data_IF_862463485053
#
_entry.id   IF_862463485053
#
_cell.length_a   1.000
_cell.length_b   1.000
_cell.length_c   1.000
_cell.angle_alpha   90.00
_cell.angle_beta   90.00
_cell.angle_gamma   90.00
#
_symmetry.space_group_name_H-M   'P 1'
#
loop_
_entity.id
_entity.type
_entity.pdbx_description
1 polymer ?
#
# COMPACT_ATOMS: atom_id res chain seq x y z
N UNK A 1 16.16 0.84 -8.59
CA UNK A 1 17.87 0.51 -9.38
C UNK A 1 18.29 1.43 -9.68
N UNK A 2 18.04 2.42 -10.82
CA UNK A 2 18.90 3.26 -11.03
C UNK A 2 19.01 4.46 -10.51
N UNK A 3 17.72 4.66 -9.60
CA UNK A 3 18.00 5.44 -8.56
C UNK A 3 18.80 5.01 -7.11
N UNK A 4 18.73 3.94 -6.59
CA UNK A 4 19.20 3.09 -5.73
C UNK A 4 20.82 3.45 -5.84
N UNK A 5 20.93 3.41 -7.32
CA UNK A 5 23.01 3.90 -8.10
C UNK A 5 23.35 5.50 -7.88
N UNK A 6 21.88 6.10 -8.36
CA UNK A 6 22.10 7.71 -8.12
C UNK A 6 22.29 8.47 -6.97
N UNK A 7 22.21 7.21 -6.14
CA UNK A 7 22.12 7.99 -4.26
C UNK A 7 23.36 7.23 -3.81
N UNK A 8 24.36 6.45 -4.72
CA UNK A 8 25.01 5.63 -4.00
C UNK A 8 25.33 4.72 -3.00
N UNK A 9 23.87 3.92 -3.18
CA UNK A 9 23.45 2.88 -2.29
C UNK A 9 24.13 1.56 -2.63
N UNK A 10 24.12 1.02 -1.50
CA UNK A 10 25.41 -0.18 -1.90
C UNK A 10 24.51 -1.35 -2.33
N UNK A 11 25.38 -1.28 -3.88
CA UNK A 11 24.59 -2.75 -5.09
C UNK A 11 24.16 -3.99 -4.64
N UNK A 12 24.83 -4.93 -3.36
CA UNK A 12 24.20 -6.16 -2.70
C UNK A 12 23.15 -5.51 -1.97
N UNK A 13 22.85 -4.20 -1.32
CA UNK A 13 21.93 -4.53 -0.54
C UNK A 13 20.57 -4.44 -1.28
N UNK A 14 20.75 -2.65 -2.28
CA UNK A 14 19.50 -3.10 -2.94
C UNK A 14 18.97 -3.59 -4.06
N UNK A 15 19.87 -4.81 -4.61
CA UNK A 15 19.46 -5.95 -5.48
C UNK A 15 18.46 -6.53 -5.18
N UNK A 16 18.55 -6.90 -3.70
CA UNK A 16 17.52 -7.59 -3.07
C UNK A 16 16.47 -7.00 -2.22
N UNK A 17 16.87 -5.78 -1.76
CA UNK A 17 15.28 -5.32 -0.94
C UNK A 17 14.67 -4.76 -2.44
N UNK A 18 14.87 -4.12 -3.21
CA UNK A 18 13.91 -3.81 -4.09
C UNK A 18 13.11 -4.43 -4.81
N UNK A 19 14.04 -5.80 -5.36
CA UNK A 19 12.85 -6.63 -5.99
C UNK A 19 11.84 -7.51 -4.27
N UNK A 20 12.46 -7.30 -3.35
CA UNK A 20 11.79 -7.65 -2.62
C UNK A 20 10.73 -6.91 -1.98
N UNK A 21 10.94 -5.45 -2.12
CA UNK A 21 9.78 -4.30 -1.63
C UNK A 21 8.89 -4.25 -2.16
N UNK A 22 9.36 -4.26 -4.11
CA UNK A 22 7.84 -4.26 -4.76
C UNK A 22 7.38 -5.07 -5.31
N UNK A 23 7.03 -6.20 -4.31
CA UNK A 23 6.19 -7.50 -4.18
C UNK A 23 5.56 -7.50 -2.95
N UNK A 24 6.30 -6.93 -1.69
CA UNK A 24 5.23 -7.09 -0.22
C UNK A 24 5.07 -5.96 0.26
N UNK A 25 6.12 -4.64 -0.30
CA UNK A 25 5.68 -3.31 0.76
C UNK A 25 4.42 -2.76 -0.27
N UNK A 26 3.44 -2.68 0.12
CA UNK A 26 2.03 -2.25 -0.69
C UNK A 26 1.69 -1.18 -0.13
N UNK A 27 2.27 -0.02 0.81
CA UNK A 27 1.53 0.77 1.34
C UNK A 27 0.38 1.80 1.01
N UNK A 28 1.37 1.83 -0.46
CA UNK A 28 -0.14 2.93 -1.27
C UNK A 28 -1.59 1.78 -1.36
N UNK A 29 -1.15 0.56 -1.44
CA UNK A 29 -2.36 -0.22 -1.83
C UNK A 29 -3.18 -0.19 -0.50
N UNK A 30 -2.41 -0.37 0.49
CA UNK A 30 -3.30 -0.55 1.57
C UNK A 30 -4.31 0.84 2.10
N UNK A 31 -3.52 2.61 1.75
CA UNK A 31 -4.21 3.29 1.67
C UNK A 31 -5.28 2.90 0.87
N UNK A 32 -5.44 2.92 -0.72
CA UNK A 32 -6.25 2.63 -1.27
C UNK A 32 -7.53 2.21 -0.75
N UNK A 33 -7.27 1.00 -0.49
CA UNK A 33 -8.28 0.10 0.77
C UNK A 33 -8.88 0.73 1.44
N UNK A 34 -8.03 0.87 2.75
CA UNK A 34 -8.48 2.16 3.33
C UNK A 34 -9.68 3.04 2.98
N UNK A 35 -9.28 3.91 2.04
CA UNK A 35 -9.82 4.85 1.64
C UNK A 35 -11.10 4.85 1.03
N UNK A 36 -10.68 4.08 0.08
CA UNK A 36 -12.28 3.35 -0.79
C UNK A 36 -13.16 3.00 0.36
N UNK A 37 -12.68 2.14 1.35
CA UNK A 37 -13.64 1.57 2.26
C UNK A 37 -14.49 2.45 3.22
N UNK A 38 -13.44 3.40 3.60
CA UNK A 38 -14.12 4.52 4.62
C UNK A 38 -15.20 5.21 3.63
N UNK A 39 -14.34 5.68 2.32
CA UNK A 39 -15.67 6.50 1.46
C UNK A 39 -16.83 5.78 1.47
N UNK A 40 -16.94 4.50 1.44
CA UNK A 40 -18.24 3.44 1.31
C UNK A 40 -19.04 3.49 2.38
N UNK A 41 -18.56 2.97 3.74
CA UNK A 41 -18.71 2.96 4.87
C UNK A 41 -19.57 4.48 4.81
N UNK A 42 -18.91 5.62 4.78
CA UNK A 42 -18.99 7.10 5.13
C UNK A 42 -20.44 7.56 3.66
N UNK A 43 -20.53 6.85 2.79
CA UNK A 43 -21.42 7.38 1.73
C UNK A 43 -22.92 6.10 2.44
N UNK A 44 -22.95 5.43 3.16
CA UNK A 44 -23.72 4.92 3.79
C UNK A 44 -24.27 4.89 5.05
N UNK A 45 -23.96 5.99 5.35
CA UNK A 45 -23.60 6.21 7.02
C UNK A 45 -23.47 5.64 7.73
N UNK A 46 -22.67 4.66 7.60
CA UNK A 46 -22.24 3.75 8.67
C UNK A 46 -21.22 4.26 9.59
N UNK A 47 -21.35 4.51 10.43
CA UNK A 47 -20.12 4.88 11.73
C UNK A 47 -19.36 3.75 11.82
N UNK A 48 -18.21 4.76 11.81
CA UNK A 48 -16.72 4.11 11.50
C UNK A 48 -15.78 4.77 13.13
N UNK A 49 -15.72 3.89 13.79
CA UNK A 49 -15.25 4.12 15.70
C UNK A 49 -13.55 4.21 15.16
N UNK A 50 -13.17 4.57 16.39
CA UNK A 50 -11.37 4.17 16.14
C UNK A 50 -11.03 3.02 16.44
N UNK A 51 -11.57 2.05 16.63
CA UNK A 51 -11.41 0.42 16.98
C UNK A 51 -11.06 -0.33 16.04
N UNK A 52 -12.65 0.61 15.32
CA UNK A 52 -13.03 -0.36 13.90
C UNK A 52 -12.05 -0.22 12.83
N UNK A 53 -11.40 1.66 12.30
CA UNK A 53 -10.67 2.02 11.70
C UNK A 53 -9.28 1.44 12.16
N UNK A 54 -8.49 0.82 13.18
CA UNK A 54 -7.53 0.41 13.43
C UNK A 54 -7.69 -0.89 12.99
N UNK A 55 -8.56 -1.76 13.39
CA UNK A 55 -8.60 -3.20 12.76
C UNK A 55 -9.01 -3.06 10.87
N UNK A 56 -9.63 -2.13 10.44
CA UNK A 56 -9.24 -1.87 9.20
C UNK A 56 -8.14 -1.77 8.59
N UNK A 57 -7.34 -0.67 8.95
CA UNK A 57 -5.80 -0.35 8.77
C UNK A 57 -4.85 -1.97 9.03
N UNK A 58 -5.46 -2.38 9.78
CA UNK A 58 -4.22 -3.81 10.05
C UNK A 58 -4.68 -4.75 8.87
N UNK A 59 -6.22 -4.93 8.74
CA UNK A 59 -6.57 -6.07 7.60
C UNK A 59 -5.87 -5.50 6.03
N UNK A 60 -6.40 -4.31 6.06
CA UNK A 60 -5.72 -3.76 4.92
C UNK A 60 -4.43 -3.78 4.34
N UNK A 61 -3.76 -3.31 5.45
CA UNK A 61 -1.66 -3.42 5.52
C UNK A 61 -1.75 -4.68 5.48
N UNK A 62 -1.78 -6.20 6.07
CA UNK A 62 -1.85 -7.58 5.54
C UNK A 62 -2.19 -7.88 4.32
N UNK A 63 -3.61 -7.43 3.94
CA UNK A 63 -4.24 -7.96 2.62
C UNK A 63 -3.15 -7.19 1.37
N UNK A 64 -2.21 -6.14 1.58
CA UNK A 64 -2.25 -4.95 0.67
C UNK A 64 -0.52 -6.13 0.19
N UNK A 65 -0.15 -6.71 0.85
CA UNK A 65 1.15 -7.62 1.45
C UNK A 65 0.89 -8.42 0.22
N UNK A 66 -0.01 -9.13 -0.09
CA UNK A 66 -0.97 -10.09 -0.84
C UNK A 66 -1.26 -9.69 -2.29
N UNK A 67 -1.11 -8.43 -2.64
CA UNK A 67 -1.82 -7.94 -3.85
C UNK A 67 -0.78 -7.48 -5.17
N UNK A 68 0.63 -7.63 -4.96
CA UNK A 68 1.87 -7.04 -5.94
C UNK A 68 1.62 -8.30 -7.61
N UNK A 69 0.99 -8.99 -7.47
CA UNK A 69 0.91 -10.39 -8.30
C UNK A 69 0.10 -9.63 -9.39
N UNK A 70 -1.38 -9.06 -9.06
CA UNK A 70 -2.14 -8.50 -9.93
C UNK A 70 -2.38 -7.16 -10.56
N UNK A 71 -2.77 -6.88 -11.49
CA UNK A 71 -2.75 -5.09 -11.81
C UNK A 71 -3.88 -5.16 -11.54
N UNK A 72 -3.84 -3.92 -10.15
CA UNK A 72 -5.57 -3.09 -9.90
C UNK A 72 -5.82 -4.32 -8.24
N UNK A 73 -4.55 -5.01 -7.94
CA UNK A 73 -5.06 -6.15 -6.88
C UNK A 73 -5.41 -5.34 -5.55
N UNK A 74 -5.49 -4.33 -5.04
CA UNK A 74 -5.69 -3.49 -4.15
C UNK A 74 -6.87 -3.47 -4.35
N UNK A 75 -7.91 -3.33 -5.58
CA UNK A 75 -8.95 -2.96 -5.75
C UNK A 75 -10.34 -3.88 -5.57
N UNK A 76 -8.96 -5.46 -5.19
CA UNK A 76 -9.83 -6.61 -5.62
C UNK A 76 -9.72 -6.84 -4.21
N UNK A 77 -9.43 -6.26 -3.45
CA UNK A 77 -9.59 -6.78 -1.66
C UNK A 77 -10.34 -5.38 -1.32
N UNK A 78 -10.88 -4.67 -1.29
CA UNK A 78 -11.87 -3.61 -0.59
C UNK A 78 -13.38 -4.70 -0.71
N UNK A 79 -13.55 -5.38 -1.23
CA UNK A 79 -14.87 -6.21 -0.17
C UNK A 79 -14.22 -7.15 0.89
N UNK A 80 -13.25 -7.59 1.09
CA UNK A 80 -12.90 -8.09 2.26
C UNK A 80 -12.97 -6.82 3.10
N UNK A 81 -12.24 -5.87 3.00
CA UNK A 81 -12.62 -4.45 3.82
C UNK A 81 -13.96 -4.11 3.99
N UNK A 82 -14.40 -4.21 3.56
CA UNK A 82 -15.72 -3.71 3.34
C UNK A 82 -16.85 -4.42 4.35
N UNK A 83 -16.49 -5.70 3.92
CA UNK A 83 -17.29 -6.94 4.80
C UNK A 83 -17.35 -6.77 6.19
N UNK A 84 -16.20 -5.91 6.79
CA UNK A 84 -15.97 -5.75 8.05
C UNK A 84 -17.16 -4.59 8.67
N UNK A 85 -17.66 -3.85 7.89
CA UNK A 85 -18.27 -3.26 8.08
C UNK A 85 -19.97 -3.58 7.37
N UNK A 86 -19.92 -4.89 7.64
CA UNK A 86 -21.57 -5.11 6.84
C UNK A 86 -22.26 -5.07 5.65
N UNK A 87 -20.71 -4.15 4.76
CA UNK A 87 -20.81 -3.66 3.50
C UNK A 87 -21.21 -4.83 2.74
N UNK A 88 -22.63 -5.02 1.99
CA UNK A 88 -22.61 -6.22 0.95
C UNK A 88 -22.12 -6.13 -0.65
N UNK A 89 -21.56 -7.42 -0.86
CA UNK A 89 -20.77 -7.31 -1.82
C UNK A 89 -20.82 -7.07 -3.12
N UNK A 90 -22.03 -6.82 -3.89
CA UNK A 90 -23.02 -6.23 -4.36
C UNK A 90 -22.72 -4.61 -4.61
N UNK A 91 -22.54 -4.01 -3.43
CA UNK A 91 -22.17 -2.62 -3.01
C UNK A 91 -21.12 -2.60 -2.85
N UNK A 92 -20.17 -3.47 -2.54
CA UNK A 92 -18.48 -3.31 -2.67
C UNK A 92 -17.88 -3.40 -4.02
N UNK A 93 -18.48 -4.58 -4.61
CA UNK A 93 -18.26 -4.31 -6.59
C UNK A 93 -18.57 -2.66 -7.28
N UNK A 94 -19.20 -2.19 -6.86
CA UNK A 94 -19.39 -0.90 -6.89
C UNK A 94 -18.62 -0.15 -6.89
N UNK A 95 -17.48 0.05 -5.09
CA UNK A 95 -16.95 0.83 -4.96
C UNK A 95 -15.81 -0.03 -5.80
N UNK A 96 -15.42 -0.96 -6.35
CA UNK A 96 -13.99 -1.30 -7.25
C UNK A 96 -14.03 -0.83 -8.26
N UNK A 97 -15.49 -0.62 -8.86
CA UNK A 97 -15.88 0.14 -9.76
C UNK A 97 -15.25 1.16 -10.31
N UNK A 98 -15.85 1.97 -9.34
CA UNK A 98 -15.47 3.54 -8.88
C UNK A 98 -13.82 3.43 -8.84
N UNK A 99 -13.22 2.73 -8.21
CA UNK A 99 -11.26 2.41 -8.44
C UNK A 99 -11.27 2.81 -9.64
N UNK A 100 -11.92 1.33 -10.49
CA UNK A 100 -11.28 1.96 -11.92
C UNK A 100 -11.14 2.93 -12.59
N UNK A 101 -12.49 3.08 -12.86
CA UNK A 101 -12.91 4.86 -13.47
C UNK A 101 -12.03 5.78 -12.67
N UNK A 102 -11.62 6.24 -11.61
CA UNK A 102 -10.30 6.67 -10.96
C UNK A 102 -9.15 6.21 -11.62
N UNK A 103 -9.01 4.95 -11.85
CA UNK A 103 -7.63 4.19 -11.74
C UNK A 103 -6.04 4.62 -12.42
N UNK A 104 -6.19 5.15 -13.62
CA UNK A 104 -5.63 6.20 -13.87
C UNK A 104 -4.40 7.01 -12.55
N UNK A 105 -5.60 8.03 -11.92
CA UNK A 105 -4.56 9.23 -10.75
C UNK A 105 -4.75 8.18 -9.76
N UNK A 106 -5.44 7.25 -9.30
CA UNK A 106 -5.52 6.07 -8.38
C UNK A 106 -4.17 5.37 -8.46
N UNK A 107 -4.14 4.39 -9.00
CA UNK A 107 -3.18 3.65 -9.10
C UNK A 107 -1.48 4.14 -9.49
N UNK A 108 -1.64 5.14 -9.79
CA UNK A 108 -0.43 5.90 -10.39
C UNK A 108 0.06 6.41 -9.07
N UNK A 109 -1.04 7.08 -8.01
CA UNK A 109 -0.34 7.42 -6.90
C UNK A 109 -0.15 6.34 -5.59
N UNK A 110 -0.96 4.99 -5.90
CA UNK A 110 -0.73 3.79 -5.26
C UNK A 110 1.12 3.59 -5.48
N UNK A 111 0.42 3.33 -6.85
CA UNK A 111 2.24 2.29 -6.94
C UNK A 111 3.77 3.34 -7.22
N UNK A 112 3.24 4.83 -6.89
CA UNK A 112 4.47 6.09 -6.74
C UNK A 112 4.65 5.90 -5.24
N UNK A 113 3.59 5.56 -4.46
CA UNK A 113 3.91 5.76 -3.06
C UNK A 113 4.72 4.09 -2.44
N UNK A 114 4.16 2.92 -3.50
CA UNK A 114 5.30 1.60 -3.09
C UNK A 114 6.33 1.83 -3.60
N UNK A 115 7.02 2.22 -4.80
CA UNK A 115 7.97 2.46 -5.47
C UNK A 115 9.00 3.37 -4.81
N UNK A 116 8.25 4.22 -4.02
CA UNK A 116 9.30 5.33 -2.84
C UNK A 116 9.69 5.05 -1.65
N UNK A 117 8.92 4.13 -1.33
CA UNK A 117 9.39 3.72 0.39
C UNK A 117 9.87 2.49 -0.09
N UNK A 118 9.99 1.45 -1.03
CA UNK A 118 10.75 0.45 -1.46
C UNK A 118 12.42 1.73 -1.46
N UNK A 119 12.80 2.44 -1.86
CA UNK A 119 13.97 3.42 -2.20
C UNK A 119 14.10 3.98 -0.70
N UNK A 120 13.11 4.33 0.03
CA UNK A 120 13.03 5.06 1.44
C UNK A 120 14.19 3.71 2.50
N UNK A 121 13.24 2.75 2.47
CA UNK A 121 13.44 1.77 3.17
C UNK A 121 14.63 0.77 2.81
N UNK A 122 15.05 0.58 1.40
CA UNK A 122 16.56 0.45 1.14
C UNK A 122 17.41 1.69 2.06
N UNK A 123 17.46 2.45 2.07
CA UNK A 123 18.21 3.93 2.40
C UNK A 123 18.51 3.69 3.98
N UNK A 124 17.41 3.72 4.09
CA UNK A 124 17.79 3.46 5.87
C UNK A 124 17.91 2.47 6.40
N UNK A 125 17.89 1.36 5.93
CA UNK A 125 18.45 0.12 6.22
C UNK A 125 19.55 -0.13 5.72
N UNK A 126 20.50 0.61 5.07
CA UNK A 126 21.80 1.24 4.61
C UNK A 126 22.73 1.43 5.40
N UNK A 127 22.11 2.84 5.90
CA UNK A 127 22.28 3.99 7.02
C UNK A 127 22.17 3.23 8.54
N UNK A 128 21.43 2.49 8.68
CA UNK A 128 21.48 1.62 10.28
C UNK A 128 23.08 0.97 10.13
N UNK A 129 23.16 0.37 9.29
CA UNK A 129 24.55 -0.53 9.32
C UNK A 129 25.53 0.31 9.08
N UNK A 130 25.73 1.53 8.75
CA UNK A 130 26.63 1.94 8.70
C UNK A 130 27.68 2.24 9.95
N UNK A 131 28.88 2.18 9.64
CA UNK A 131 30.24 2.58 11.35
C UNK A 131 29.49 3.90 11.48
N UNK A 132 29.87 3.75 12.97
CA UNK A 132 29.54 5.33 13.31
C UNK A 132 30.31 6.21 13.43
N UNK A 133 31.68 6.22 12.54
CA UNK A 133 32.39 7.07 12.04
C UNK A 133 31.49 7.89 10.81
N UNK A 134 30.96 7.18 10.30
CA UNK A 134 29.91 7.32 9.06
C UNK A 134 29.01 8.31 8.89
N UNK A 135 28.40 8.48 10.20
CA UNK A 135 26.77 8.41 10.21
C UNK A 135 26.75 9.91 10.30
N UNK A 136 27.95 11.39 10.42
CA UNK A 136 27.43 12.48 10.24
C UNK A 136 28.77 13.14 9.77
#
# INVERSE_FOLDING_TARGET
MKLCRDLGLNPEAYSVSIPLGSTINMAGAAVTINTLTLAAANTLGIQVDFGTALVLSIVAAISACGASGVAGGSLLLIPVACSLFGIPNDLAMQVVSVGFVIGVIQDSCETALNSSTDVLFTAVAETSTWPKEKRY
#
